data_IF_019106575595
#
_entry.id   IF_019106575595
#
_cell.length_a   1.000
_cell.length_b   1.000
_cell.length_c   1.000
_cell.angle_alpha   90.00
_cell.angle_beta   90.00
_cell.angle_gamma   90.00
#
_symmetry.space_group_name_H-M   'P 1'
#
loop_
_entity.id
_entity.type
_entity.pdbx_description
1 polymer ?
#
# COMPACT_ATOMS: atom_id res chain seq x y z
N UNK A 1 -15.27 -60.25 23.75
CA UNK A 1 -16.39 -59.59 23.72
C UNK A 1 -15.62 -58.84 23.08
N UNK A 2 -16.68 -57.63 22.86
CA UNK A 2 -16.47 -56.04 21.83
C UNK A 2 -15.26 -56.14 20.79
N UNK A 3 -15.62 -56.57 19.77
CA UNK A 3 -15.01 -54.90 18.34
C UNK A 3 -15.72 -53.93 18.58
N UNK A 4 -14.94 -52.82 18.27
CA UNK A 4 -15.07 -51.28 18.80
C UNK A 4 -14.68 -50.87 17.44
N UNK A 5 -15.72 -50.69 16.67
CA UNK A 5 -15.66 -50.41 15.19
C UNK A 5 -15.03 -48.66 15.06
N UNK A 6 -14.64 -48.17 13.98
CA UNK A 6 -15.22 -46.57 13.56
C UNK A 6 -15.16 -45.67 14.35
N UNK A 7 -14.62 -44.60 13.63
CA UNK A 7 -14.82 -43.25 12.92
C UNK A 7 -13.65 -42.94 12.38
N UNK A 8 -13.48 -43.02 11.08
CA UNK A 8 -12.78 -42.00 10.40
C UNK A 8 -13.31 -40.88 10.82
N UNK A 9 -12.88 -39.42 11.21
CA UNK A 9 -12.99 -38.12 11.35
C UNK A 9 -13.39 -37.66 9.44
N UNK A 10 -14.63 -37.53 9.11
CA UNK A 10 -15.21 -36.53 8.12
C UNK A 10 -13.60 -35.53 7.45
N UNK A 11 -13.50 -35.70 6.26
CA UNK A 11 -12.49 -34.57 5.77
C UNK A 11 -13.47 -33.24 6.28
N UNK A 12 -12.57 -32.11 6.35
CA UNK A 12 -12.94 -30.55 5.82
C UNK A 12 -11.42 -30.55 4.77
N UNK A 13 -12.36 -30.57 3.37
CA UNK A 13 -11.16 -29.93 2.42
C UNK A 13 -11.97 -28.67 2.31
N UNK A 14 -11.43 -27.38 3.03
CA UNK A 14 -11.45 -26.28 2.24
C UNK A 14 -9.78 -25.82 2.94
N UNK A 15 -8.83 -26.11 2.56
CA UNK A 15 -7.06 -25.30 2.28
C UNK A 15 -7.52 -24.62 1.50
N UNK A 16 -7.96 -23.12 1.72
CA UNK A 16 -7.53 -22.10 0.85
C UNK A 16 -6.60 -21.63 2.09
N UNK A 17 -5.41 -21.69 1.93
CA UNK A 17 -4.46 -21.03 2.17
C UNK A 17 -4.24 -19.47 1.94
N UNK A 18 -4.75 -18.58 2.54
CA UNK A 18 -5.21 -17.11 2.53
C UNK A 18 -4.02 -16.65 2.23
N UNK A 19 -3.71 -16.21 1.25
CA UNK A 19 -1.82 -15.80 1.06
C UNK A 19 -2.26 -14.28 1.47
N UNK A 20 -1.34 -13.70 2.68
CA UNK A 20 -1.55 -12.59 3.27
C UNK A 20 -1.22 -11.63 1.98
N UNK A 21 -2.17 -10.74 2.37
CA UNK A 21 -1.79 -9.17 1.47
C UNK A 21 -1.42 -8.43 1.92
N UNK A 22 -0.25 -7.37 1.35
CA UNK A 22 0.19 -6.19 1.71
C UNK A 22 0.12 -4.98 0.83
N UNK A 23 -0.13 -4.05 1.19
CA UNK A 23 0.02 -2.44 0.56
C UNK A 23 1.45 -2.17 0.20
N UNK A 24 1.80 -2.03 -0.99
CA UNK A 24 3.00 -1.58 -1.48
C UNK A 24 3.11 0.12 -2.36
N UNK A 25 3.15 0.69 -1.56
CA UNK A 25 4.06 1.97 -2.97
C UNK A 25 3.87 1.95 -4.48
N UNK A 26 3.26 1.57 -5.13
CA UNK A 26 2.77 1.66 -6.32
C UNK A 26 4.23 1.24 -7.52
N UNK A 27 4.40 3.07 -7.44
CA UNK A 27 6.07 3.30 -7.97
C UNK A 27 6.83 2.27 -7.66
N UNK A 28 7.45 1.66 -6.73
CA UNK A 28 8.18 0.39 -5.67
C UNK A 28 7.65 -0.81 -6.84
N UNK A 29 6.31 -1.07 -7.58
CA UNK A 29 6.48 -2.29 -8.03
C UNK A 29 6.17 -1.72 -9.72
N UNK A 30 6.48 -0.45 -9.99
CA UNK A 30 7.02 -0.67 -11.76
C UNK A 30 6.02 0.85 -12.03
N UNK A 31 4.63 0.91 -11.64
CA UNK A 31 3.74 1.61 -11.78
C UNK A 31 4.28 3.31 -12.02
N UNK A 32 4.08 3.92 -13.05
CA UNK A 32 4.62 5.00 -13.26
C UNK A 32 4.01 6.69 -12.71
N UNK A 33 3.51 6.20 -11.37
CA UNK A 33 3.04 7.19 -10.25
C UNK A 33 3.96 8.52 -9.50
N UNK A 34 4.74 8.27 -9.91
CA UNK A 34 5.72 9.45 -9.19
C UNK A 34 5.44 10.68 -9.56
N UNK A 35 5.74 12.09 -8.79
CA UNK A 35 5.57 12.91 -8.84
C UNK A 35 5.73 13.46 -10.46
N UNK A 36 7.48 12.92 -11.02
CA UNK A 36 7.92 13.24 -12.26
C UNK A 36 7.45 12.50 -13.51
N UNK A 37 5.77 11.80 -13.37
CA UNK A 37 5.85 10.48 -14.05
C UNK A 37 6.82 9.22 -14.38
N UNK A 38 7.67 8.78 -13.60
CA UNK A 38 8.36 7.71 -13.68
C UNK A 38 8.11 6.94 -12.51
N UNK A 39 8.20 5.12 -12.33
CA UNK A 39 8.24 4.49 -11.83
C UNK A 39 9.96 4.87 -10.64
N UNK A 40 9.93 4.27 -9.65
CA UNK A 40 11.41 3.57 -9.29
C UNK A 40 10.97 1.98 -8.81
N UNK A 41 10.77 1.17 -9.72
CA UNK A 41 10.71 -0.06 -9.47
C UNK A 41 11.96 -0.61 -8.74
N UNK A 42 11.39 -1.31 -7.87
CA UNK A 42 12.43 -2.39 -6.88
C UNK A 42 12.27 -3.80 -6.89
N UNK A 43 13.54 -4.50 -7.95
CA UNK A 43 13.26 -5.98 -8.00
C UNK A 43 13.39 -6.69 -6.91
N UNK A 44 14.09 -6.24 -5.72
CA UNK A 44 14.58 -6.79 -4.38
C UNK A 44 13.58 -6.62 -3.88
N UNK A 45 12.79 -5.64 -3.30
CA UNK A 45 11.27 -5.62 -3.12
C UNK A 45 9.97 -6.97 -3.58
N UNK A 46 10.13 -6.95 -4.96
CA UNK A 46 9.41 -8.31 -5.20
C UNK A 46 10.04 -9.44 -5.18
N UNK A 47 10.97 -9.81 -4.88
CA UNK A 47 11.57 -11.07 -4.77
C UNK A 47 11.33 -11.28 -3.25
N UNK A 48 11.38 -10.45 -2.38
CA UNK A 48 11.33 -10.46 -0.89
C UNK A 48 9.63 -10.56 -0.50
N UNK A 49 9.12 -10.03 -1.00
CA UNK A 49 7.59 -10.37 -1.38
C UNK A 49 7.17 -11.97 -1.82
N UNK A 50 7.73 -12.28 -2.50
CA UNK A 50 7.44 -13.65 -3.61
C UNK A 50 8.18 -14.87 -1.97
N UNK A 51 9.20 -14.60 -1.87
CA UNK A 51 10.02 -15.58 -0.94
C UNK A 51 8.91 -15.55 0.13
N UNK A 52 8.36 -14.77 0.92
CA UNK A 52 7.70 -14.68 1.79
C UNK A 52 6.11 -15.03 1.61
N UNK A 53 6.16 -15.15 0.74
CA UNK A 53 4.55 -15.69 -0.10
C UNK A 53 3.40 -14.04 0.08
N UNK A 54 3.83 -13.67 0.22
CA UNK A 54 3.02 -11.91 0.39
C UNK A 54 2.38 -11.84 -1.10
N UNK A 55 1.19 -11.36 -1.29
CA UNK A 55 0.51 -11.00 -2.26
C UNK A 55 0.38 -9.06 -2.22
N UNK A 56 1.64 -8.62 -3.01
CA UNK A 56 1.20 -7.14 -2.73
C UNK A 56 0.19 -6.69 -3.81
N UNK A 57 -0.63 -5.46 -3.21
CA UNK A 57 -1.17 -5.27 -3.50
C UNK A 57 -0.58 -3.53 -3.77
N UNK A 58 -0.50 -3.02 -5.16
CA UNK A 58 0.18 -1.95 -5.16
C UNK A 58 -0.98 -0.40 -4.70
N UNK A 59 -0.55 0.54 -4.58
CA UNK A 59 -1.20 1.51 -4.26
C UNK A 59 -0.63 3.45 -4.09
N UNK A 60 -0.88 3.80 -4.46
CA UNK A 60 -0.47 5.37 -4.48
C UNK A 60 -1.37 6.36 -4.15
N UNK A 61 -1.17 6.76 -2.39
CA UNK A 61 -1.84 7.73 -1.86
C UNK A 61 -2.51 8.93 -3.00
N UNK A 62 -1.34 9.33 -3.13
CA UNK A 62 -1.35 10.94 -3.94
C UNK A 62 -2.50 10.51 -4.81
N UNK A 63 -2.02 9.82 -6.04
CA UNK A 63 -3.36 9.36 -7.23
C UNK A 63 -4.56 9.39 -6.53
N UNK A 64 -5.02 8.51 -5.85
CA UNK A 64 -5.85 8.25 -5.09
C UNK A 64 -6.70 9.17 -4.08
N UNK A 65 -5.86 10.23 -3.36
CA UNK A 65 -5.77 11.63 -2.87
C UNK A 65 -6.87 12.68 -4.05
N UNK A 66 -6.22 11.96 -5.54
CA UNK A 66 -6.83 13.47 -6.26
C UNK A 66 -5.70 13.63 -7.27
N UNK A 67 -4.86 13.70 -6.80
CA UNK A 67 -3.17 14.11 -7.36
C UNK A 67 -3.28 13.56 -8.47
N UNK A 68 -2.75 14.32 -9.99
CA UNK A 68 -2.11 13.79 -11.45
C UNK A 68 -1.10 13.47 -11.40
N UNK A 69 -0.88 12.68 -12.36
CA UNK A 69 0.23 12.38 -12.42
C UNK A 69 1.04 12.86 -14.31
N UNK A 70 1.81 13.63 -14.62
CA UNK A 70 2.92 14.07 -13.31
C UNK A 70 2.51 15.00 -12.21
N UNK A 71 2.70 15.63 -11.36
CA UNK A 71 2.48 16.89 -10.74
C UNK A 71 3.36 17.54 -9.90
N UNK A 72 3.32 18.52 -9.43
CA UNK A 72 4.59 19.45 -8.83
C UNK A 72 5.36 18.43 -7.30
N UNK A 73 6.28 18.67 -7.00
CA UNK A 73 6.81 18.23 -5.74
C UNK A 73 6.23 18.87 -4.30
N UNK A 74 5.70 17.91 -3.48
CA UNK A 74 5.40 18.63 -2.68
C UNK A 74 6.20 18.18 -1.02
N UNK A 75 5.89 18.92 -0.04
CA UNK A 75 6.60 18.55 1.31
C UNK A 75 5.80 19.19 2.66
N UNK A 76 5.63 18.33 3.54
CA UNK A 76 4.90 18.43 4.76
C UNK A 76 5.78 19.98 4.91
N UNK A 77 5.09 21.11 5.30
CA UNK A 77 5.49 22.72 5.94
C UNK A 77 6.55 22.52 7.03
N UNK A 78 5.94 21.80 8.19
CA UNK A 78 6.77 22.16 9.80
C UNK A 78 7.32 20.82 10.13
N UNK A 79 5.58 20.45 11.20
CA UNK A 79 5.75 19.34 12.45
C UNK A 79 5.55 17.65 11.88
N UNK A 80 4.95 17.53 10.65
CA UNK A 80 5.18 16.22 10.06
C UNK A 80 3.47 15.67 10.34
N UNK A 81 3.91 14.38 9.27
CA UNK A 81 2.43 14.06 8.73
C UNK A 81 1.42 13.78 9.70
N UNK A 82 1.98 13.31 11.07
CA UNK A 82 0.87 13.64 12.55
C UNK A 82 0.04 14.93 12.41
N UNK A 83 0.82 15.66 12.45
CA UNK A 83 0.34 17.31 12.82
C UNK A 83 -0.32 17.64 11.33
N UNK A 84 -0.44 17.08 10.10
CA UNK A 84 -1.02 17.34 8.92
C UNK A 84 -2.71 16.63 9.03
N UNK A 85 -2.40 15.21 9.98
CA UNK A 85 -3.52 14.56 9.79
C UNK A 85 -4.56 15.32 11.10
N UNK A 86 -3.92 15.84 11.81
CA UNK A 86 -4.49 16.73 13.19
C UNK A 86 -4.68 17.88 12.68
N UNK A 87 -4.71 18.28 11.26
CA UNK A 87 -5.04 19.68 10.89
C UNK A 87 -4.10 20.78 11.43
N UNK A 88 -3.18 20.82 11.94
CA UNK A 88 -2.32 21.26 12.39
C UNK A 88 -0.91 21.63 11.68
N UNK A 89 -0.62 21.37 10.40
CA UNK A 89 0.35 21.11 9.38
C UNK A 89 -0.46 21.26 8.15
N UNK A 90 0.59 21.30 6.99
CA UNK A 90 0.49 21.25 5.75
C UNK A 90 1.11 20.68 4.79
N UNK A 91 0.92 20.19 4.04
CA UNK A 91 1.52 19.92 2.31
C UNK A 91 1.31 20.77 1.05
N UNK A 92 2.59 21.44 1.21
CA UNK A 92 2.89 22.45 0.79
C UNK A 92 3.56 21.95 -1.09
N UNK A 93 3.35 22.39 -2.53
CA UNK A 93 4.04 22.13 -3.30
C UNK A 93 4.81 23.14 -3.57
N UNK A 94 5.89 23.12 -4.32
CA UNK A 94 6.90 23.82 -4.66
C UNK A 94 6.66 25.00 -5.06
N UNK A 95 5.57 25.73 -5.57
CA UNK A 95 4.96 26.66 -5.99
C UNK A 95 4.25 27.94 -4.65
N UNK A 96 4.01 26.74 -3.36
CA UNK A 96 3.28 26.69 -2.28
C UNK A 96 1.83 26.76 -2.47
N UNK A 97 1.02 25.71 -3.29
CA UNK A 97 -0.38 25.36 -3.18
C UNK A 97 -0.38 24.37 -2.11
N UNK A 98 -1.23 24.49 -1.41
CA UNK A 98 -1.84 23.18 -0.28
C UNK A 98 -2.91 22.23 -1.34
N UNK A 99 -1.90 21.29 -0.88
CA UNK A 99 -2.58 20.16 -1.58
C UNK A 99 -2.57 18.94 0.00
N UNK A 100 -2.55 19.87 1.15
CA UNK A 100 -3.55 18.85 1.53
C UNK A 100 -4.18 17.71 2.16
N UNK A 101 -5.54 18.47 1.44
CA UNK A 101 -6.53 17.34 1.52
C UNK A 101 -6.62 16.10 0.45
N UNK A 102 -5.73 16.31 -0.88
CA UNK A 102 -5.39 15.05 -1.03
C UNK A 102 -4.37 14.12 -0.44
N UNK A 103 -3.46 14.81 0.10
CA UNK A 103 -2.43 13.64 0.88
C UNK A 103 -3.22 12.66 2.31
N UNK A 104 -4.20 13.85 2.85
CA UNK A 104 -5.65 13.17 4.05
C UNK A 104 -5.87 12.14 2.98
N UNK A 105 -6.92 12.94 1.61
CA UNK A 105 -7.84 11.41 1.36
C UNK A 105 -7.25 10.29 1.06
N UNK A 106 -6.07 10.31 0.69
CA UNK A 106 -5.02 8.89 0.06
C UNK A 106 -4.48 8.50 0.76
N UNK A 107 -4.33 8.38 2.66
CA UNK A 107 -3.80 8.19 3.35
C UNK A 107 -4.87 7.21 4.34
#
# INVERSE_FOLDING_TARGET
>A
MAQAQGRAQPGNASGENKASRVLVSACLLGQACRYDGRSKHDGDLEAELRERGLVAVPFCPEERGGLPTPRPKAWIESQGAGAVWDGKDRVVTQSGADVTEEFRRGA
#
